data_IF_566555412938
#
_entry.id   IF_566555412938
#
_cell.length_a   1.000
_cell.length_b   1.000
_cell.length_c   1.000
_cell.angle_alpha   90.00
_cell.angle_beta   90.00
_cell.angle_gamma   90.00
#
_symmetry.space_group_name_H-M   'P 1'
#
loop_
_entity.id
_entity.type
_entity.pdbx_description
1 polymer ?
#
# COMPACT_ATOMS: atom_id res chain seq x y z
N UNK A 1 7.05 9.72 -12.38
CA UNK A 1 7.83 8.25 -13.04
C UNK A 1 8.72 8.18 -14.45
N UNK A 2 9.82 8.30 -13.76
CA UNK A 2 11.20 8.30 -14.77
C UNK A 2 11.10 6.86 -15.71
N UNK A 3 11.14 7.14 -16.93
CA UNK A 3 11.32 6.23 -18.07
C UNK A 3 12.79 6.18 -19.28
N UNK A 4 13.38 5.27 -19.56
CA UNK A 4 13.78 5.31 -20.54
C UNK A 4 14.14 4.60 -21.58
N UNK A 5 14.53 4.51 -22.87
CA UNK A 5 15.03 3.30 -23.67
C UNK A 5 15.78 2.71 -23.29
N UNK A 6 15.77 1.27 -23.47
CA UNK A 6 16.83 0.70 -23.62
C UNK A 6 18.37 0.84 -24.76
N UNK A 7 17.93 1.65 -25.38
CA UNK A 7 19.12 1.68 -26.39
C UNK A 7 19.79 2.98 -25.35
N UNK A 8 19.64 3.52 -24.58
CA UNK A 8 19.75 4.87 -23.68
C UNK A 8 21.02 4.24 -22.45
N UNK A 9 20.44 2.98 -22.08
CA UNK A 9 21.58 2.58 -21.60
C UNK A 9 23.11 1.93 -22.28
N UNK A 10 22.73 1.91 -23.03
CA UNK A 10 24.21 1.80 -24.46
C UNK A 10 25.08 3.14 -23.91
N UNK A 11 24.48 3.88 -24.32
CA UNK A 11 24.77 5.55 -24.93
C UNK A 11 25.26 6.43 -23.30
N UNK A 12 24.40 6.52 -22.68
CA UNK A 12 24.02 7.27 -21.48
C UNK A 12 24.06 6.52 -20.26
N UNK A 13 24.78 5.41 -20.01
CA UNK A 13 25.21 4.13 -18.55
C UNK A 13 24.86 5.07 -17.29
N UNK A 14 26.26 6.00 -17.48
CA UNK A 14 26.92 6.83 -16.44
C UNK A 14 25.77 7.71 -15.49
N UNK A 15 25.14 8.49 -17.06
CA UNK A 15 23.79 9.53 -16.24
C UNK A 15 23.13 9.14 -15.62
N UNK A 16 22.51 7.61 -16.02
CA UNK A 16 21.65 7.04 -15.59
C UNK A 16 22.00 6.45 -14.62
N UNK A 17 22.99 5.58 -14.59
CA UNK A 17 23.16 4.94 -13.23
C UNK A 17 23.41 6.58 -11.82
N UNK A 18 24.10 7.35 -12.15
CA UNK A 18 24.07 8.42 -11.37
C UNK A 18 22.86 9.37 -11.15
N UNK A 19 21.72 8.74 -11.59
CA UNK A 19 20.56 9.68 -11.65
C UNK A 19 19.42 9.03 -11.04
N UNK A 20 20.05 7.21 -10.96
CA UNK A 20 19.42 6.37 -10.12
C UNK A 20 20.06 6.01 -8.68
N UNK A 21 21.35 6.39 -8.59
CA UNK A 21 21.70 7.04 -7.05
C UNK A 21 21.23 7.94 -6.06
N UNK A 22 21.19 8.99 -7.15
CA UNK A 22 20.99 10.82 -6.11
C UNK A 22 19.37 10.47 -6.14
N UNK A 23 18.32 9.88 -7.06
CA UNK A 23 16.60 10.35 -6.87
C UNK A 23 16.15 8.74 -5.97
N UNK A 24 17.28 7.76 -5.84
CA UNK A 24 16.56 6.77 -5.18
C UNK A 24 15.48 6.03 -5.70
N UNK A 25 14.51 6.71 -6.77
CA UNK A 25 13.55 6.41 -7.87
C UNK A 25 13.77 5.32 -8.83
N UNK A 26 12.58 4.25 -8.87
CA UNK A 26 12.83 3.28 -10.11
C UNK A 26 13.06 4.10 -10.95
N UNK A 27 14.08 3.62 -12.04
CA UNK A 27 13.78 4.05 -13.36
C UNK A 27 13.24 3.08 -14.12
N UNK A 28 12.17 3.05 -15.19
CA UNK A 28 11.45 2.49 -15.79
C UNK A 28 12.82 2.35 -17.19
N UNK A 29 12.60 0.82 -17.95
CA UNK A 29 13.23 0.50 -19.02
C UNK A 29 12.02 -0.22 -20.07
N UNK A 30 12.14 0.35 -21.24
CA UNK A 30 11.26 0.18 -22.08
C UNK A 30 12.16 -0.44 -23.60
N UNK A 31 11.55 -1.48 -24.00
CA UNK A 31 12.18 -1.95 -25.20
C UNK A 31 11.07 -2.25 -26.04
N UNK A 32 11.43 -1.39 -27.39
CA UNK A 32 10.01 -0.97 -28.72
C UNK A 32 9.03 -0.63 -27.90
N UNK A 33 8.88 0.57 -26.95
CA UNK A 33 7.79 1.58 -26.75
C UNK A 33 7.23 0.22 -25.40
N UNK A 34 7.28 -0.87 -25.34
CA UNK A 34 6.55 -1.62 -23.83
C UNK A 34 7.81 -1.82 -22.52
N UNK A 35 7.30 -1.58 -21.31
CA UNK A 35 7.78 -1.66 -20.14
C UNK A 35 8.76 -3.21 -20.16
N UNK A 36 9.66 -2.94 -19.89
CA UNK A 36 10.78 -4.39 -19.80
C UNK A 36 11.66 -4.85 -18.11
N UNK A 37 11.82 -3.57 -17.65
CA UNK A 37 13.02 -3.70 -16.65
C UNK A 37 12.66 -2.42 -15.85
N UNK A 38 13.26 -2.65 -14.89
CA UNK A 38 13.45 -1.43 -13.42
C UNK A 38 14.49 -1.27 -13.20
N UNK A 39 15.28 -0.20 -13.16
CA UNK A 39 16.67 0.04 -12.75
C UNK A 39 16.79 1.15 -11.44
N UNK A 40 17.55 0.84 -10.36
CA UNK A 40 17.78 1.24 -9.07
C UNK A 40 19.32 1.04 -8.70
N UNK A 41 19.44 1.92 -7.97
CA UNK A 41 20.72 1.56 -7.62
C UNK A 41 20.85 0.66 -5.63
N UNK A 42 21.72 -0.11 -5.93
CA UNK A 42 21.77 -1.37 -4.82
C UNK A 42 21.30 -0.71 -3.91
N UNK A 43 21.76 0.48 -3.10
CA UNK A 43 21.35 0.84 -1.68
C UNK A 43 19.75 1.58 -2.28
N UNK A 44 19.30 2.07 -3.02
CA UNK A 44 17.74 1.96 -2.96
C UNK A 44 17.16 0.96 -2.83
N UNK A 45 17.72 -0.18 -3.71
CA UNK A 45 16.68 -1.17 -3.90
C UNK A 45 16.78 -2.41 -2.12
N UNK A 46 17.73 -2.51 -1.49
CA UNK A 46 17.82 -2.99 -0.27
C UNK A 46 16.97 -1.92 0.41
N UNK A 47 17.08 -0.90 0.44
CA UNK A 47 16.15 0.61 1.62
C UNK A 47 14.66 -0.39 1.13
N UNK A 48 14.61 -0.31 -0.23
CA UNK A 48 12.90 -0.39 -0.17
C UNK A 48 12.62 -2.09 -0.18
N UNK A 49 13.44 -2.69 0.47
CA UNK A 49 13.25 -4.18 0.33
C UNK A 49 13.01 -4.41 1.88
N UNK A 50 14.06 -3.50 2.61
CA UNK A 50 13.56 -3.40 4.31
C UNK A 50 12.59 -2.85 4.67
N UNK A 51 12.33 -1.84 3.66
CA UNK A 51 10.68 -1.18 4.24
C UNK A 51 9.86 -2.19 3.99
N UNK A 52 9.97 -2.68 2.90
CA UNK A 52 8.71 -3.66 2.73
C UNK A 52 8.64 -4.43 3.33
N UNK A 53 9.75 -5.49 3.99
CA UNK A 53 9.69 -6.56 5.31
C UNK A 53 9.31 -6.09 6.51
N UNK A 54 9.85 -4.59 7.01
CA UNK A 54 9.11 -4.29 8.04
C UNK A 54 7.53 -3.95 7.60
N UNK A 55 7.01 -3.37 6.40
CA UNK A 55 5.77 -3.31 6.50
C UNK A 55 5.03 -4.46 6.85
N UNK A 56 5.36 -6.04 6.54
CA UNK A 56 4.71 -7.46 6.32
C UNK A 56 4.42 -7.40 7.54
N UNK A 57 5.89 -7.81 8.46
CA UNK A 57 5.75 -7.70 9.76
C UNK A 57 4.59 -7.03 10.79
N UNK A 58 4.65 -5.37 10.36
CA UNK A 58 3.93 -4.94 10.81
C UNK A 58 1.94 -4.83 10.58
N UNK A 59 1.85 -5.51 9.73
CA UNK A 59 0.42 -5.62 8.75
C UNK A 59 0.33 -6.95 9.06
N UNK A 60 0.89 -7.53 9.07
CA UNK A 60 0.87 -9.22 9.71
C UNK A 60 0.45 -9.44 11.57
N UNK A 61 1.33 -8.19 12.57
CA UNK A 61 0.89 -8.00 13.51
C UNK A 61 -0.63 -7.77 13.89
N UNK A 62 -1.27 -6.75 12.99
CA UNK A 62 -2.08 -6.00 12.69
C UNK A 62 -3.60 -7.02 12.88
N UNK A 63 -3.22 -7.76 11.57
CA UNK A 63 -4.25 -9.04 11.57
C UNK A 63 -4.38 -9.79 12.74
N UNK A 64 -3.16 -10.35 12.96
CA UNK A 64 -3.04 -10.99 14.34
C UNK A 64 -4.39 -10.50 15.98
N UNK A 65 -3.91 -9.25 15.48
CA UNK A 65 -4.48 -8.28 16.78
C UNK A 65 -5.85 -8.25 16.53
N UNK A 66 -6.22 -8.17 15.30
CA UNK A 66 -7.58 -8.02 14.88
C UNK A 66 -8.46 -9.41 15.43
N UNK A 67 -8.10 -10.44 14.89
CA UNK A 67 -8.35 -11.71 14.89
C UNK A 67 -8.44 -12.21 16.22
N UNK A 68 -7.55 -11.91 17.16
CA UNK A 68 -7.47 -12.60 18.58
C UNK A 68 -8.52 -11.52 19.09
N UNK A 69 -8.87 -10.72 18.88
CA UNK A 69 -9.92 -9.70 19.47
C UNK A 69 -11.01 -9.81 18.95
N UNK A 70 -11.26 -10.76 18.14
CA UNK A 70 -12.81 -11.03 17.33
C UNK A 70 -12.85 -12.49 17.93
N UNK A 71 -12.32 -13.40 17.98
CA UNK A 71 -12.18 -14.59 18.70
C UNK A 71 -12.85 -14.41 19.99
N UNK A 72 -11.90 -13.88 20.71
CA UNK A 72 -12.17 -13.66 22.07
C UNK A 72 -13.24 -12.81 22.86
N UNK A 73 -13.91 -12.32 22.23
CA UNK A 73 -15.43 -10.97 22.10
C UNK A 73 -16.00 -11.98 21.66
N UNK A 74 -16.11 -12.49 20.35
CA UNK A 74 -17.19 -13.32 19.80
C UNK A 74 -17.50 -14.50 19.36
N UNK A 75 -16.21 -15.27 19.46
CA UNK A 75 -16.31 -16.57 18.99
C UNK A 75 -16.04 -16.34 17.39
N UNK A 76 -16.00 -18.05 17.31
CA UNK A 76 -14.71 -18.49 15.71
C UNK A 76 -15.97 -17.77 14.65
N UNK A 77 -17.37 -18.43 14.85
CA UNK A 77 -18.06 -18.03 13.58
C UNK A 77 -18.24 -15.89 12.99
N UNK A 78 -18.25 -15.26 14.36
CA UNK A 78 -18.17 -14.21 14.37
C UNK A 78 -16.79 -13.31 13.93
N UNK A 79 -15.74 -13.71 13.91
CA UNK A 79 -14.65 -13.79 13.21
C UNK A 79 -14.58 -14.24 12.07
N UNK A 80 -14.72 -14.74 11.69
CA UNK A 80 -15.04 -15.34 10.27
C UNK A 80 -16.25 -14.76 9.59
N UNK A 81 -17.18 -14.68 10.04
CA UNK A 81 -18.06 -13.28 9.54
C UNK A 81 -17.55 -12.22 8.67
N UNK A 82 -16.65 -11.20 9.76
CA UNK A 82 -15.78 -10.41 9.66
C UNK A 82 -15.06 -9.77 8.97
N UNK A 83 -14.16 -11.52 8.92
CA UNK A 83 -12.56 -11.35 7.97
C UNK A 83 -13.43 -11.59 6.86
N UNK A 84 -14.41 -12.11 5.86
CA UNK A 84 -14.89 -12.54 5.05
C UNK A 84 -15.54 -11.07 4.42
N UNK A 85 -15.86 -10.52 5.10
CA UNK A 85 -16.54 -9.00 4.97
C UNK A 85 -16.03 -8.17 4.42
N UNK A 86 -14.59 -7.93 5.42
CA UNK A 86 -13.40 -7.23 5.21
C UNK A 86 -12.48 -7.70 3.90
N UNK A 87 -12.45 -9.06 3.95
CA UNK A 87 -12.09 -9.76 2.50
C UNK A 87 -12.56 -9.09 1.45
N UNK A 88 -13.83 -9.19 1.33
CA UNK A 88 -14.83 -8.78 -0.07
C UNK A 88 -14.80 -7.66 -0.30
N UNK A 89 -14.39 -6.61 0.68
CA UNK A 89 -14.45 -5.08 0.57
C UNK A 89 -13.28 -5.04 0.04
N UNK A 90 -12.11 -5.51 0.42
CA UNK A 90 -10.91 -5.43 0.24
C UNK A 90 -10.56 -5.70 -1.57
N UNK A 91 -11.36 -6.93 -1.81
CA UNK A 91 -10.99 -7.50 -3.18
C UNK A 91 -11.47 -6.46 -4.31
N UNK A 92 -13.21 -5.56 -3.92
CA UNK A 92 -13.29 -5.14 -4.66
C UNK A 92 -12.43 -3.16 -4.72
N UNK A 93 -12.16 -3.18 -4.06
CA UNK A 93 -10.96 -2.17 -3.62
C UNK A 93 -10.20 -2.23 -4.94
N UNK A 94 -9.41 -3.50 -5.13
CA UNK A 94 -8.37 -4.10 -6.43
C UNK A 94 -9.24 -3.42 -7.69
N UNK A 95 -10.21 -4.11 -8.11
CA UNK A 95 -10.93 -3.41 -9.46
C UNK A 95 -11.20 -2.20 -9.33
N UNK A 96 -11.91 -1.36 -8.36
CA UNK A 96 -12.50 -0.34 -8.04
C UNK A 96 -11.70 0.57 -7.29
N UNK A 97 -10.47 1.02 -6.83
CA UNK A 97 -9.82 1.98 -6.29
C UNK A 97 -10.30 3.12 -5.73
N UNK A 98 -11.38 3.95 -6.47
CA UNK A 98 -12.11 4.76 -6.58
C UNK A 98 -13.18 4.75 -5.83
N UNK A 99 -13.87 4.18 -5.37
CA UNK A 99 -15.03 3.55 -4.50
C UNK A 99 -14.95 4.12 -3.41
N UNK A 100 -13.76 4.09 -2.61
CA UNK A 100 -13.64 4.70 -1.15
C UNK A 100 -13.71 6.44 -1.27
N UNK A 101 -13.98 6.41 -0.13
CA UNK A 101 -14.33 8.32 0.23
C UNK A 101 -12.91 8.92 0.50
N UNK A 102 -12.86 9.80 1.15
CA UNK A 102 -12.04 10.82 1.84
C UNK A 102 -11.82 10.73 2.71
N UNK A 103 -10.64 10.12 3.41
CA UNK A 103 -10.49 10.28 5.50
C UNK A 103 -11.38 11.60 5.84
N UNK A 104 -11.54 11.75 7.19
CA UNK A 104 -11.68 13.15 7.86
C UNK A 104 -10.67 14.15 8.30
N UNK A 105 -9.43 13.07 7.94
CA UNK A 105 -8.29 13.49 7.63
C UNK A 105 -7.36 14.28 6.52
N UNK A 106 -7.38 15.88 6.78
CA UNK A 106 -7.07 16.60 5.39
C UNK A 106 -5.74 16.14 4.93
N UNK A 107 -5.08 16.03 5.90
CA UNK A 107 -3.05 15.51 5.76
C UNK A 107 -3.15 14.29 5.45
N UNK A 108 -4.15 13.12 5.52
CA UNK A 108 -4.09 12.04 5.20
C UNK A 108 -4.65 11.99 3.21
N UNK A 109 -5.65 12.58 3.15
CA UNK A 109 -6.01 12.99 1.70
C UNK A 109 -5.32 13.91 0.93
N UNK A 110 -4.46 14.49 1.36
CA UNK A 110 -3.47 15.04 0.66
C UNK A 110 -2.43 14.17 0.37
N UNK A 111 -1.85 13.09 1.52
CA UNK A 111 -1.34 12.13 0.80
C UNK A 111 -1.85 10.89 -0.27
N UNK A 112 -3.00 11.07 -0.27
CA UNK A 112 -3.76 10.04 -1.36
C UNK A 112 -3.85 8.98 -0.92
N UNK A 113 -4.61 9.06 0.41
CA UNK A 113 -5.57 8.26 1.81
C UNK A 113 -7.24 7.99 1.41
N UNK A 114 -7.42 6.95 1.44
CA UNK A 114 -8.82 6.93 0.89
C UNK A 114 -9.32 6.12 2.26
N UNK A 115 -10.83 6.23 2.42
CA UNK A 115 -11.42 5.33 3.52
C UNK A 115 -12.62 4.63 2.74
N UNK A 116 -12.67 3.27 3.25
CA UNK A 116 -13.87 2.68 2.86
C UNK A 116 -14.40 1.94 4.05
N UNK A 117 -15.82 1.74 4.47
CA UNK A 117 -16.33 1.68 5.88
C UNK A 117 -16.96 0.06 5.44
N UNK A 118 -16.93 -0.80 6.11
CA UNK A 118 -16.84 -2.11 6.07
C UNK A 118 -17.71 -2.79 7.39
N UNK A 119 -19.03 -2.28 7.23
CA UNK A 119 -20.12 -2.84 8.28
C UNK A 119 -19.20 -1.74 9.76
N UNK A 120 -18.98 -2.07 10.80
CA UNK A 120 -18.37 -1.52 11.91
C UNK A 120 -16.75 -1.60 11.90
N UNK A 121 -16.10 -1.68 10.64
CA UNK A 121 -14.37 -1.27 10.43
C UNK A 121 -14.52 -0.37 9.44
N UNK A 122 -13.37 0.74 9.50
CA UNK A 122 -13.06 1.77 8.51
C UNK A 122 -11.52 1.04 8.00
N UNK A 123 -11.39 0.89 6.75
CA UNK A 123 -10.41 0.49 6.19
C UNK A 123 -9.85 1.72 5.42
N UNK A 124 -8.79 1.91 6.12
CA UNK A 124 -7.91 2.80 5.13
C UNK A 124 -6.84 1.93 4.37
N UNK A 125 -6.53 3.02 2.79
CA UNK A 125 -5.98 2.64 1.62
C UNK A 125 -5.84 3.78 1.04
N UNK A 126 -4.54 3.40 0.19
CA UNK A 126 -3.97 4.52 -0.89
C UNK A 126 -3.79 2.99 -2.12
N UNK A 127 -4.51 3.88 -3.53
CA UNK A 127 -3.71 3.43 -4.60
C UNK A 127 -2.27 3.68 -4.96
N UNK A 128 -1.54 2.83 -5.82
CA UNK A 128 -0.27 3.55 -6.23
C UNK A 128 0.03 2.56 -7.74
N UNK A 129 -0.35 3.23 -8.99
CA UNK A 129 -0.41 2.64 -9.97
C UNK A 129 -1.38 1.76 -10.11
N UNK A 130 -1.62 0.38 -10.27
CA UNK A 130 -1.87 -0.63 -10.57
C UNK A 130 -2.75 -1.45 -8.78
N UNK A 131 -2.05 -0.85 -8.22
CA UNK A 131 -2.18 -2.00 -6.78
C UNK A 131 -2.83 -0.78 -5.69
N UNK A 132 -3.66 -1.35 -4.64
CA UNK A 132 -4.12 -1.14 -3.60
C UNK A 132 -3.47 -1.65 -2.49
N UNK A 133 -2.82 -0.39 -1.59
CA UNK A 133 -2.59 -0.67 -0.31
C UNK A 133 -3.14 -0.26 0.65
N UNK A 134 -3.73 -1.54 1.58
CA UNK A 134 -4.10 -1.37 2.72
C UNK A 134 -3.05 -0.97 4.14
N UNK A 135 -3.66 -0.26 4.49
CA UNK A 135 -2.71 0.46 5.87
C UNK A 135 -3.14 0.53 6.70
N UNK A 136 -4.51 0.58 7.08
CA UNK A 136 -4.89 -0.07 8.27
C UNK A 136 -6.33 -0.45 8.12
N UNK A 137 -7.12 -1.12 9.21
CA UNK A 137 -8.46 -1.34 9.53
C UNK A 137 -8.90 -1.47 10.83
N UNK A 138 -9.47 -1.05 11.47
CA UNK A 138 -10.07 -0.27 12.71
C UNK A 138 -11.31 -0.45 12.48
N UNK A 139 -11.92 -0.49 13.93
CA UNK A 139 -12.94 -0.78 14.62
C UNK A 139 -13.53 0.55 14.61
N UNK A 140 -14.38 1.33 13.67
CA UNK A 140 -14.81 2.14 14.10
C UNK A 140 -15.69 2.96 16.05
N UNK A 141 -16.07 1.72 16.50
CA UNK A 141 -16.75 1.96 17.93
C UNK A 141 -15.70 1.83 18.79
N UNK A 142 -14.72 1.70 18.99
CA UNK A 142 -13.00 1.36 20.16
C UNK A 142 -11.99 2.17 19.56
N UNK A 143 -11.71 2.71 18.26
CA UNK A 143 -10.78 2.98 17.76
C UNK A 143 -10.62 4.32 16.75
N UNK A 144 -12.35 4.66 16.03
CA UNK A 144 -12.20 5.60 15.40
C UNK A 144 -11.35 7.27 15.75
N UNK A 145 -11.96 7.16 17.19
CA UNK A 145 -11.35 9.03 17.54
C UNK A 145 -9.82 8.49 18.01
N UNK A 146 -8.81 8.00 18.07
CA UNK A 146 -7.61 7.24 18.06
C UNK A 146 -7.01 7.52 16.93
N UNK A 147 -7.38 7.33 15.64
CA UNK A 147 -6.63 7.53 14.30
C UNK A 147 -6.61 8.65 13.95
N UNK A 148 -7.07 9.87 14.72
CA UNK A 148 -7.10 11.20 14.05
C UNK A 148 -6.80 12.22 14.99
N UNK A 149 -6.64 11.64 16.27
CA UNK A 149 -5.99 12.48 17.40
C UNK A 149 -4.41 12.60 17.66
N UNK A 150 -4.08 14.24 16.61
CA UNK A 150 -2.43 14.41 17.00
C UNK A 150 -2.33 14.67 18.50
#
# INVERSE_FOLDING_TARGET
MIIKASASLRNDYTTISNMAKETKEPIYITKNGEGDLVLMSIEAFERREQILQLRAKVFQAEQERIEDWYLVQFGVETALKISDHILNVTERLGEFPDSGSLTPDEWLNQQGYRMVICDKHVVIYKQTGTVVYIYHIADTRTDYTKLFRQ
#
